data_IF_631569291138
#
_entry.id   IF_631569291138
#
_cell.length_a   1.000
_cell.length_b   1.000
_cell.length_c   1.000
_cell.angle_alpha   90.00
_cell.angle_beta   90.00
_cell.angle_gamma   90.00
#
_symmetry.space_group_name_H-M   'P 1'
#
loop_
_entity.id
_entity.type
_entity.pdbx_description
1 polymer ?
#
# COMPACT_ATOMS: atom_id res chain seq x y z
N UNK A 1 6.80 -5.45 -2.02
CA UNK A 1 5.63 -5.19 -2.96
C UNK A 1 5.05 -3.67 -2.84
N UNK A 2 6.06 -2.83 -2.93
CA UNK A 2 5.04 -1.69 -3.22
C UNK A 2 5.65 -1.22 -4.64
N UNK A 3 5.07 -1.53 -5.55
CA UNK A 3 4.68 -1.35 -6.86
C UNK A 3 5.47 0.71 -6.96
N UNK A 4 5.07 1.69 -6.48
CA UNK A 4 5.23 2.90 -6.11
C UNK A 4 6.23 3.20 -5.79
N UNK A 5 7.13 2.68 -4.94
CA UNK A 5 8.28 3.00 -4.11
C UNK A 5 9.60 2.35 -5.52
N UNK A 6 9.20 1.20 -5.87
CA UNK A 6 10.09 0.52 -7.09
C UNK A 6 10.53 1.19 -8.29
N UNK A 7 9.09 1.82 -8.54
CA UNK A 7 9.17 2.99 -9.45
C UNK A 7 10.18 4.22 -9.36
N UNK A 8 10.14 4.64 -8.32
CA UNK A 8 11.61 5.74 -7.62
C UNK A 8 12.80 5.58 -7.41
N UNK A 9 12.74 3.86 -7.44
CA UNK A 9 14.38 3.61 -7.17
C UNK A 9 14.42 2.74 -8.71
N UNK A 10 13.61 3.00 -9.82
CA UNK A 10 14.34 2.55 -11.00
C UNK A 10 14.65 4.17 -11.94
N UNK A 11 14.30 5.32 -11.30
CA UNK A 11 14.54 6.57 -12.00
C UNK A 11 15.92 7.02 -11.11
N UNK A 12 16.93 5.95 -10.41
CA UNK A 12 17.95 6.44 -10.27
C UNK A 12 19.11 6.32 -11.28
N UNK A 13 19.73 7.64 -11.45
CA UNK A 13 20.62 7.16 -12.80
C UNK A 13 22.06 6.63 -12.64
N UNK A 14 22.29 6.54 -11.24
CA UNK A 14 23.69 6.07 -11.00
C UNK A 14 23.31 4.85 -9.65
N UNK A 15 24.50 4.02 -9.54
CA UNK A 15 24.32 2.92 -8.28
C UNK A 15 25.07 3.39 -7.17
N UNK A 16 25.54 4.81 -7.19
CA UNK A 16 25.78 5.54 -6.01
C UNK A 16 24.68 5.98 -6.00
N UNK A 17 24.39 6.60 -6.55
CA UNK A 17 22.83 7.23 -6.21
C UNK A 17 21.99 6.43 -5.40
N UNK A 18 21.57 5.29 -5.75
CA UNK A 18 20.84 4.20 -5.95
C UNK A 18 21.73 3.82 -4.04
N UNK A 19 22.51 3.25 -3.38
CA UNK A 19 23.01 3.14 -2.40
C UNK A 19 22.93 4.35 -1.22
N UNK A 20 23.31 5.62 -1.54
CA UNK A 20 22.81 6.38 -0.63
C UNK A 20 21.07 6.51 -0.57
N UNK A 21 20.20 6.67 -1.81
CA UNK A 21 18.93 6.65 -1.54
C UNK A 21 18.64 4.99 -0.29
N UNK A 22 19.18 3.99 -0.95
CA UNK A 22 18.74 3.10 0.39
C UNK A 22 19.22 3.59 1.65
N UNK A 23 19.95 3.53 1.74
CA UNK A 23 20.85 3.57 3.38
C UNK A 23 20.15 5.41 4.04
N UNK A 24 19.69 6.24 3.23
CA UNK A 24 18.93 7.64 3.90
C UNK A 24 17.47 6.97 4.36
N UNK A 25 16.62 5.85 3.10
CA UNK A 25 15.48 5.81 2.98
C UNK A 25 15.22 4.62 4.26
N UNK A 26 16.38 3.55 5.00
CA UNK A 26 16.42 2.71 5.50
C UNK A 26 16.40 3.57 6.42
N UNK A 27 17.06 4.10 7.46
CA UNK A 27 17.04 5.31 8.03
C UNK A 27 16.61 6.03 8.46
N UNK A 28 15.73 6.39 7.91
CA UNK A 28 14.71 7.15 8.01
C UNK A 28 13.48 6.74 8.77
N UNK A 29 13.48 5.43 7.84
CA UNK A 29 12.33 4.25 8.03
C UNK A 29 12.02 3.76 9.37
N UNK A 30 13.74 3.61 10.10
CA UNK A 30 13.72 3.21 11.52
C UNK A 30 13.30 4.25 12.78
N UNK A 31 13.95 5.53 12.22
CA UNK A 31 13.63 6.30 13.16
C UNK A 31 11.81 7.31 13.28
N UNK A 32 11.02 6.82 12.01
CA UNK A 32 10.28 7.15 11.85
C UNK A 32 9.12 6.04 12.70
N UNK A 33 9.39 4.76 12.48
CA UNK A 33 8.78 3.61 13.12
C UNK A 33 9.47 3.36 14.21
N UNK A 34 10.65 3.86 15.08
CA UNK A 34 11.06 3.94 16.36
C UNK A 34 10.13 5.13 16.59
N UNK A 35 10.15 6.43 16.07
CA UNK A 35 8.86 7.64 16.93
C UNK A 35 8.18 6.62 17.06
N UNK A 36 7.00 6.79 16.42
CA UNK A 36 6.04 6.09 16.23
C UNK A 36 5.70 4.98 17.52
N UNK A 37 6.16 4.16 17.75
CA UNK A 37 6.14 3.26 18.71
C UNK A 37 6.29 3.98 20.32
N UNK A 38 7.49 4.82 20.17
CA UNK A 38 7.54 5.64 21.46
C UNK A 38 6.29 6.37 21.70
N UNK A 39 5.50 6.74 21.01
CA UNK A 39 4.33 7.71 21.10
C UNK A 39 3.25 6.78 21.67
N UNK A 40 3.02 5.94 20.66
CA UNK A 40 2.36 4.68 21.59
C UNK A 40 2.47 4.49 22.62
N UNK A 41 4.06 3.95 23.30
CA UNK A 41 4.41 4.06 24.55
C UNK A 41 4.03 4.94 25.56
N UNK A 42 4.46 6.04 25.02
CA UNK A 42 3.65 7.42 26.40
C UNK A 42 2.90 7.86 25.95
N UNK A 43 1.96 7.53 25.54
CA UNK A 43 0.47 7.64 25.19
C UNK A 43 0.10 6.49 26.28
N UNK A 44 0.20 5.05 26.54
CA UNK A 44 -0.24 3.97 27.25
C UNK A 44 -0.08 4.50 28.65
N UNK A 45 1.36 5.24 28.88
CA UNK A 45 2.08 5.37 30.02
C UNK A 45 0.96 6.89 30.57
N UNK A 46 0.90 7.62 29.72
CA UNK A 46 -0.25 9.04 30.52
C UNK A 46 -1.46 8.47 30.66
N UNK A 47 -2.06 7.90 29.44
CA UNK A 47 -3.90 7.54 29.22
C UNK A 47 -3.81 6.52 29.77
N UNK A 48 -3.13 5.20 30.22
CA UNK A 48 -3.55 3.95 30.04
C UNK A 48 -4.21 3.13 29.20
N UNK A 49 -4.77 2.00 29.44
CA UNK A 49 -5.06 0.82 28.66
C UNK A 49 -6.12 1.33 27.96
N UNK A 50 -6.74 1.62 29.05
CA UNK A 50 -8.46 1.74 28.29
C UNK A 50 -9.17 3.29 28.72
N UNK A 51 -8.50 4.14 28.72
CA UNK A 51 -8.99 6.06 28.58
C UNK A 51 -8.91 6.09 27.53
N UNK A 52 -8.51 6.20 26.15
CA UNK A 52 -9.06 6.19 25.25
C UNK A 52 -10.29 6.08 24.64
N UNK A 53 -11.38 6.32 24.14
CA UNK A 53 -12.61 5.83 23.05
C UNK A 53 -12.17 4.78 21.71
N UNK A 54 -11.25 5.85 20.92
CA UNK A 54 -10.29 5.30 20.32
C UNK A 54 -9.00 5.54 20.36
N UNK A 55 -8.05 4.58 19.97
CA UNK A 55 -6.66 4.29 19.91
C UNK A 55 -5.82 4.95 19.08
N UNK A 56 -6.98 5.60 18.12
CA UNK A 56 -6.16 6.36 16.80
C UNK A 56 -5.56 7.66 17.13
N UNK A 57 -6.52 8.19 18.24
CA UNK A 57 -6.59 9.63 18.63
C UNK A 57 -4.95 9.71 19.81
N UNK A 58 -4.71 8.30 19.73
CA UNK A 58 -3.71 8.68 20.72
C UNK A 58 -2.28 9.86 20.49
N UNK A 59 -2.06 9.78 19.11
CA UNK A 59 -1.17 10.95 18.65
C UNK A 59 -1.58 12.25 19.23
N UNK A 60 -2.49 12.70 18.70
CA UNK A 60 -3.11 14.04 19.09
C UNK A 60 -3.25 14.23 20.59
N UNK A 61 -3.66 13.24 21.35
CA UNK A 61 -4.13 13.41 22.54
C UNK A 61 -2.73 13.47 23.33
N UNK A 62 -1.90 12.95 23.41
CA UNK A 62 -0.61 12.89 23.65
C UNK A 62 0.13 13.76 23.69
N UNK A 63 -0.11 14.67 22.63
CA UNK A 63 0.79 15.98 21.78
C UNK A 63 0.09 17.11 22.40
N UNK A 64 -1.20 17.16 22.51
CA UNK A 64 -1.82 18.16 23.76
C UNK A 64 -1.70 17.91 25.10
N UNK A 65 -1.36 16.68 25.56
CA UNK A 65 -1.36 16.65 27.05
C UNK A 65 0.10 17.48 27.07
N UNK A 66 1.13 16.86 26.24
CA UNK A 66 2.77 17.07 26.64
C UNK A 66 3.30 19.10 26.59
N UNK A 67 2.30 19.06 24.87
CA UNK A 67 2.53 20.14 24.56
C UNK A 67 2.28 21.84 25.24
N UNK A 68 2.90 22.56 24.65
CA UNK A 68 1.54 23.89 25.00
C UNK A 68 0.78 24.43 23.60
N UNK A 69 -0.36 24.85 24.09
CA UNK A 69 -1.52 24.42 22.73
C UNK A 69 -0.80 25.25 21.99
N UNK A 70 -0.29 26.13 21.43
CA UNK A 70 0.46 26.69 19.99
C UNK A 70 1.01 25.76 19.54
N UNK A 71 2.53 25.38 20.42
CA UNK A 71 3.12 24.01 19.44
C UNK A 71 2.46 22.76 19.39
N UNK A 72 1.32 22.32 20.35
CA UNK A 72 0.55 21.58 20.47
C UNK A 72 -0.18 21.18 18.57
N UNK A 73 -0.85 22.63 18.20
CA UNK A 73 -1.52 22.60 17.22
C UNK A 73 -0.80 22.64 16.27
N UNK A 74 0.67 23.23 16.41
CA UNK A 74 1.56 23.54 15.37
C UNK A 74 1.74 21.81 14.53
N UNK A 75 2.20 20.67 15.76
CA UNK A 75 2.75 19.57 15.45
C UNK A 75 1.50 18.69 14.76
N UNK A 76 0.42 18.75 14.97
CA UNK A 76 -0.77 17.87 14.65
C UNK A 76 -1.33 18.68 13.25
N UNK A 77 -1.30 19.84 13.30
CA UNK A 77 -1.58 20.15 11.42
C UNK A 77 0.13 19.98 10.67
N UNK A 78 0.84 20.16 11.14
CA UNK A 78 1.91 19.56 10.45
C UNK A 78 1.82 17.73 10.31
N UNK A 79 1.57 16.76 10.99
CA UNK A 79 1.21 16.04 10.94
C UNK A 79 -0.24 15.27 10.01
N UNK A 80 -0.92 16.09 10.23
CA UNK A 80 -2.35 16.29 9.51
C UNK A 80 -1.60 16.57 7.71
N UNK A 81 -0.87 17.52 7.25
CA UNK A 81 -0.71 17.84 6.32
C UNK A 81 0.39 16.95 5.43
N UNK A 82 1.10 16.04 6.40
CA UNK A 82 1.87 15.16 5.87
C UNK A 82 1.11 14.29 5.60
N UNK A 83 -0.10 13.47 6.39
CA UNK A 83 -1.49 12.71 6.05
C UNK A 83 -1.92 12.91 3.98
N UNK A 84 -2.48 14.17 4.03
CA UNK A 84 -2.71 14.88 3.18
C UNK A 84 -2.05 14.94 1.95
N UNK A 85 -0.59 14.77 2.06
CA UNK A 85 0.40 15.02 0.92
C UNK A 85 0.25 13.74 0.11
N UNK A 86 0.24 12.24 1.38
CA UNK A 86 0.38 11.51 0.87
C UNK A 86 -1.17 10.65 0.28
N UNK A 87 -2.03 11.02 0.99
CA UNK A 87 -3.51 10.75 0.00
C UNK A 87 -3.34 11.27 -1.07
N UNK A 88 -3.40 12.65 -1.66
CA UNK A 88 -3.36 13.34 -2.54
C UNK A 88 -2.08 12.71 -3.95
N UNK A 89 -1.30 12.27 -3.26
CA UNK A 89 -0.09 11.38 -4.29
C UNK A 89 -0.72 10.16 -4.53
N UNK A 90 -1.55 9.43 -3.98
CA UNK A 90 -2.55 8.12 -3.95
C UNK A 90 -3.70 8.32 -5.25
N UNK A 91 -3.92 9.40 -4.63
CA UNK A 91 -5.39 9.56 -5.57
C UNK A 91 -5.00 10.13 -6.91
N UNK A 92 -3.77 10.77 -6.78
CA UNK A 92 -3.78 11.34 -8.33
C UNK A 92 -2.92 9.85 -9.37
N UNK A 93 -2.25 9.46 -8.27
CA UNK A 93 -1.69 8.17 -8.81
C UNK A 93 -2.62 6.61 -9.72
N UNK A 94 -3.32 6.64 -8.38
CA UNK A 94 -4.84 5.78 -9.04
C UNK A 94 -5.56 6.31 -9.70
N UNK A 95 -5.84 7.13 -9.80
CA UNK A 95 -6.44 8.14 -11.42
C UNK A 95 -6.26 8.00 -12.70
N UNK A 96 -4.51 8.23 -12.71
CA UNK A 96 -3.94 8.53 -13.79
C UNK A 96 -3.17 6.88 -14.35
N UNK A 97 -2.88 6.14 -13.58
CA UNK A 97 -3.37 4.46 -13.97
C UNK A 97 -4.31 3.88 -14.31
N UNK A 98 -5.51 4.22 -13.98
CA UNK A 98 -7.01 3.95 -14.02
C UNK A 98 -7.61 4.75 -15.71
N UNK A 99 -7.09 6.05 -15.80
CA UNK A 99 -6.86 6.39 -17.25
C UNK A 99 -5.86 6.51 -18.05
N UNK A 100 -4.36 6.27 -17.87
CA UNK A 100 -3.86 5.72 -19.23
C UNK A 100 -3.38 4.26 -19.12
N UNK A 101 -3.71 3.09 -18.28
CA UNK A 101 -3.42 1.64 -18.44
C UNK A 101 -4.59 1.06 -18.87
N UNK A 102 -6.26 1.50 -18.29
CA UNK A 102 -7.04 1.07 -18.50
C UNK A 102 -8.22 1.98 -19.59
N UNK A 103 -8.43 2.52 -19.17
CA UNK A 103 -9.42 3.59 -20.37
C UNK A 103 -8.99 4.10 -21.86
N UNK A 104 -7.52 4.74 -21.41
CA UNK A 104 -7.28 4.99 -22.84
C UNK A 104 -6.73 3.99 -23.72
N UNK A 105 -5.92 2.75 -23.68
CA UNK A 105 -6.21 1.31 -24.32
C UNK A 105 -7.80 0.85 -24.74
N UNK A 106 -8.49 1.06 -23.42
CA UNK A 106 -10.21 0.57 -23.92
C UNK A 106 -10.76 1.38 -25.16
N UNK A 107 -10.40 2.60 -24.90
CA UNK A 107 -11.42 3.67 -25.93
C UNK A 107 -10.35 4.45 -27.08
N UNK A 108 -9.25 3.75 -27.04
CA UNK A 108 -8.61 4.22 -27.95
C UNK A 108 -7.88 5.42 -28.33
N UNK A 109 -7.77 5.93 -27.23
CA UNK A 109 -7.97 7.61 -27.03
C UNK A 109 -6.42 8.15 -27.15
N UNK A 110 -6.09 8.52 -28.25
CA UNK A 110 -4.98 9.36 -28.79
C UNK A 110 -4.67 10.81 -28.55
N UNK A 111 -5.62 11.31 -28.06
CA UNK A 111 -5.59 13.05 -27.55
C UNK A 111 -4.77 13.28 -26.07
N UNK A 112 -3.91 13.57 -25.67
CA UNK A 112 -3.47 13.59 -24.10
C UNK A 112 -4.36 14.52 -23.83
N UNK A 113 -4.64 15.39 -24.52
CA UNK A 113 -5.78 16.52 -23.60
C UNK A 113 -7.08 15.86 -22.84
N UNK A 114 -7.66 14.78 -23.80
CA UNK A 114 -8.62 14.46 -23.41
C UNK A 114 -8.43 13.21 -22.09
N UNK A 115 -7.09 12.34 -22.38
CA UNK A 115 -6.44 11.76 -21.30
C UNK A 115 -6.28 12.41 -19.85
N UNK A 116 -6.03 13.87 -20.08
CA UNK A 116 -5.67 14.77 -19.00
C UNK A 116 -6.52 14.98 -18.16
N UNK A 117 -7.70 15.34 -18.72
CA UNK A 117 -9.23 15.74 -18.94
C UNK A 117 -9.83 14.45 -17.67
N UNK A 118 -9.84 13.19 -18.40
CA UNK A 118 -10.80 12.48 -17.53
C UNK A 118 -10.05 11.78 -16.42
N UNK A 119 -8.28 12.02 -16.39
CA UNK A 119 -7.48 11.73 -15.09
C UNK A 119 -8.09 12.78 -14.40
N UNK A 120 -7.99 13.85 -14.22
CA UNK A 120 -8.81 14.89 -13.46
C UNK A 120 -10.29 14.63 -12.46
N UNK A 121 -10.77 13.96 -13.75
CA UNK A 121 -12.62 13.84 -13.62
C UNK A 121 -12.74 12.43 -12.43
N UNK A 122 -11.65 11.61 -13.12
CA UNK A 122 -11.29 10.53 -12.05
C UNK A 122 -10.95 10.82 -10.33
N UNK A 123 -10.20 11.81 -10.44
CA UNK A 123 -9.21 12.08 -9.11
C UNK A 123 -10.30 12.07 -8.31
N UNK A 124 -11.52 13.50 -9.35
CA UNK A 124 -12.78 14.00 -8.11
C UNK A 124 -13.72 13.00 -8.00
N UNK A 125 -13.87 11.79 -8.73
CA UNK A 125 -14.89 10.79 -8.48
C UNK A 125 -14.47 9.56 -7.82
N UNK A 126 -12.70 9.21 -7.52
CA UNK A 126 -12.29 8.49 -6.67
C UNK A 126 -12.13 9.28 -5.32
N UNK A 127 -12.03 10.65 -4.94
CA UNK A 127 -12.02 11.28 -4.03
C UNK A 127 -13.44 11.06 -3.47
N UNK A 128 -14.80 11.70 -3.72
CA UNK A 128 -16.24 11.49 -3.64
C UNK A 128 -16.20 10.01 -3.15
N UNK A 129 -15.82 8.87 -3.56
CA UNK A 129 -15.70 7.42 -3.32
C UNK A 129 -15.23 7.30 -1.43
N UNK A 130 -14.22 8.11 -1.90
CA UNK A 130 -12.87 7.69 -0.68
C UNK A 130 -13.65 8.26 0.42
N UNK A 131 -14.45 9.85 -0.02
CA UNK A 131 -14.87 10.12 1.67
C UNK A 131 -16.32 9.46 1.92
N UNK A 132 -17.47 9.32 1.17
CA UNK A 132 -18.65 8.37 1.32
C UNK A 132 -17.85 7.02 1.95
N UNK A 133 -16.84 6.34 1.44
CA UNK A 133 -16.32 5.07 2.49
C UNK A 133 -15.65 5.47 3.78
N UNK A 134 -15.08 6.67 4.01
CA UNK A 134 -14.79 7.61 4.95
C UNK A 134 -15.89 8.12 6.48
N UNK A 135 -17.15 8.42 5.50
CA UNK A 135 -18.24 8.90 6.38
C UNK A 135 -18.97 7.53 6.91
N UNK A 136 -19.27 6.10 5.95
CA UNK A 136 -19.98 5.23 5.64
C UNK A 136 -19.43 4.23 6.63
N UNK A 137 -18.06 3.50 6.82
CA UNK A 137 -17.30 3.30 7.67
C UNK A 137 -17.49 3.24 9.17
N UNK A 138 -17.87 2.50 10.12
CA UNK A 138 -17.58 1.85 11.41
C UNK A 138 -16.41 2.85 11.94
N UNK A 139 -16.10 3.05 12.75
CA UNK A 139 -14.99 3.16 13.17
C UNK A 139 -14.39 2.79 13.98
N UNK A 140 -14.53 1.36 13.62
CA UNK A 140 -13.12 0.22 13.75
C UNK A 140 -12.04 0.47 12.95
N UNK A 141 -11.41 0.90 13.95
CA UNK A 141 -9.95 1.34 14.01
C UNK A 141 -9.51 1.19 12.11
N UNK A 142 -9.05 2.59 11.91
CA UNK A 142 -8.15 2.36 10.40
C UNK A 142 -6.82 1.42 10.01
N UNK A 143 -6.14 1.14 11.41
CA UNK A 143 -5.03 0.38 11.43
C UNK A 143 -5.21 -0.74 10.86
N UNK A 144 -6.83 -1.45 11.12
CA UNK A 144 -7.09 -2.83 10.74
C UNK A 144 -7.30 -2.73 9.24
N UNK A 145 -8.31 -1.97 8.85
CA UNK A 145 -8.27 -1.68 7.29
C UNK A 145 -6.97 -1.83 6.67
N UNK A 146 -6.10 -0.48 6.67
CA UNK A 146 -5.01 -0.22 6.24
C UNK A 146 -4.30 -1.65 6.18
N UNK A 147 -4.02 -2.67 7.42
CA UNK A 147 -3.44 -3.69 7.75
C UNK A 147 -3.75 -4.78 7.04
N UNK A 148 -4.92 -4.89 6.67
CA UNK A 148 -5.89 -6.01 5.38
C UNK A 148 -5.46 -5.56 4.30
N UNK A 149 -5.37 -4.30 3.56
CA UNK A 149 -4.53 -3.83 2.53
C UNK A 149 -3.78 -4.33 2.13
N UNK A 150 -2.72 -4.28 3.14
CA UNK A 150 -0.91 -4.72 3.06
C UNK A 150 -0.92 -6.22 3.45
N UNK A 151 -1.86 -6.92 4.28
CA UNK A 151 -1.74 -8.17 3.88
C UNK A 151 -2.23 -8.97 2.66
N UNK A 152 -3.19 -8.27 1.95
CA UNK A 152 -3.34 -8.64 0.78
C UNK A 152 -2.58 -8.18 -0.42
N UNK A 153 -2.11 -6.98 -0.81
CA UNK A 153 -1.50 -6.62 -1.84
C UNK A 153 0.23 -6.53 -1.23
N UNK A 154 0.18 -6.43 -0.07
CA UNK A 154 1.91 -6.45 0.16
C UNK A 154 2.82 -7.67 0.05
N UNK A 155 1.47 -8.26 0.69
CA UNK A 155 2.17 -9.98 0.74
C UNK A 155 2.30 -10.67 -0.92
N UNK A 156 1.19 -10.37 -1.28
CA UNK A 156 0.96 -11.05 -3.03
C UNK A 156 1.98 -10.54 -4.04
N UNK A 157 2.15 -9.15 -3.64
CA UNK A 157 3.01 -8.32 -4.78
C UNK A 157 4.65 -8.78 -4.29
N UNK A 158 5.09 -8.81 -3.37
CA UNK A 158 6.08 -9.03 -2.59
C UNK A 158 6.63 -10.53 -3.09
N UNK A 159 5.89 -11.75 -3.47
CA UNK A 159 5.95 -12.76 -3.75
C UNK A 159 6.45 -12.98 -5.38
N UNK A 160 5.29 -11.72 -5.85
CA UNK A 160 5.35 -12.08 -7.50
C UNK A 160 6.92 -11.28 -8.32
N UNK A 161 7.43 -10.05 -7.11
CA UNK A 161 8.46 -9.29 -7.24
C UNK A 161 9.58 -9.78 -7.47
N UNK A 162 9.94 -10.79 -6.20
CA UNK A 162 11.09 -11.92 -5.73
C UNK A 162 11.14 -13.13 -6.86
N UNK A 163 9.88 -13.35 -7.11
CA UNK A 163 10.06 -14.94 -8.62
C UNK A 163 10.54 -14.30 -9.99
N UNK A 164 9.81 -12.83 -10.28
CA UNK A 164 10.07 -12.03 -11.56
C UNK A 164 11.91 -11.87 -11.44
N UNK A 165 12.37 -11.17 -10.36
CA UNK A 165 13.89 -10.92 -9.74
C UNK A 165 14.94 -12.19 -10.17
N UNK A 166 14.53 -13.44 -9.19
CA UNK A 166 15.41 -14.16 -8.81
C UNK A 166 14.97 -15.85 -9.80
N UNK A 167 13.66 -15.75 -10.36
CA UNK A 167 13.66 -17.08 -10.80
C UNK A 167 12.95 -16.73 -12.41
N UNK A 168 13.89 -17.26 -13.41
CA UNK A 168 13.98 -16.78 -14.98
C UNK A 168 13.08 -17.87 -15.31
N UNK A 169 12.06 -18.56 -15.34
CA UNK A 169 11.10 -19.42 -15.55
C UNK A 169 9.82 -18.64 -15.55
N UNK A 170 9.86 -17.80 -14.34
CA UNK A 170 8.69 -17.01 -14.00
C UNK A 170 7.97 -15.94 -14.85
N UNK A 171 6.72 -16.10 -15.51
CA UNK A 171 6.15 -15.79 -16.67
C UNK A 171 5.04 -14.62 -15.87
N UNK A 172 4.51 -13.67 -16.89
CA UNK A 172 3.79 -13.13 -16.69
C UNK A 172 1.96 -13.13 -16.68
N UNK A 173 2.17 -14.58 -17.20
CA UNK A 173 0.35 -15.57 -17.23
C UNK A 173 0.96 -15.81 -16.00
N UNK A 174 1.81 -16.52 -14.93
CA UNK A 174 1.85 -17.30 -14.04
C UNK A 174 1.69 -16.06 -12.56
N UNK A 175 2.55 -15.26 -12.99
CA UNK A 175 2.39 -13.78 -11.98
C UNK A 175 0.50 -13.23 -12.21
N UNK A 176 0.43 -13.03 -13.00
CA UNK A 176 -1.66 -12.85 -12.68
C UNK A 176 -2.61 -13.75 -12.17
N UNK A 177 -2.01 -15.06 -12.23
CA UNK A 177 -2.88 -16.05 -11.36
C UNK A 177 -2.35 -15.91 -9.89
N UNK A 178 -1.04 -15.87 -9.48
CA UNK A 178 -0.79 -15.50 -8.67
C UNK A 178 -1.07 -14.24 -7.75
N UNK A 179 -1.06 -13.43 -8.71
CA UNK A 179 -1.87 -12.19 -7.91
C UNK A 179 -3.07 -12.35 -7.49
N UNK A 180 -3.95 -12.35 -8.72
CA UNK A 180 -5.85 -12.79 -8.48
C UNK A 180 -5.98 -13.59 -7.13
N UNK A 181 -5.36 -14.49 -7.63
CA UNK A 181 -5.00 -15.99 -6.16
C UNK A 181 -5.15 -15.46 -4.59
N UNK A 182 -4.10 -15.04 -4.79
CA UNK A 182 -3.26 -14.12 -3.65
C UNK A 182 -4.10 -12.79 -3.18
N UNK A 183 -4.82 -11.87 -4.33
CA UNK A 183 -6.09 -11.28 -3.61
C UNK A 183 -7.27 -11.82 -2.80
N UNK A 184 -7.82 -12.52 -3.78
CA UNK A 184 -8.97 -13.39 -3.43
C UNK A 184 -8.70 -14.63 -2.41
N UNK A 185 -7.74 -14.78 -1.91
CA UNK A 185 -7.42 -15.80 -0.33
C UNK A 185 -7.25 -14.66 0.17
N UNK A 186 -6.76 -13.70 0.79
CA UNK A 186 -6.79 -12.65 1.31
C UNK A 186 -8.29 -12.30 1.95
N UNK A 187 -9.30 -12.14 0.98
CA UNK A 187 -10.44 -11.63 0.75
C UNK A 187 -11.76 -12.59 2.16
N UNK A 188 -11.29 -13.78 1.51
CA UNK A 188 -11.82 -15.10 1.94
C UNK A 188 -11.02 -15.15 2.89
N UNK A 189 -10.06 -15.08 3.48
CA UNK A 189 -9.84 -16.07 5.00
C UNK A 189 -10.00 -14.47 5.92
N UNK A 190 -10.05 -13.06 5.51
CA UNK A 190 -10.52 -12.19 6.64
C UNK A 190 -11.91 -12.50 6.73
N UNK A 191 -12.85 -12.48 5.61
CA UNK A 191 -14.44 -12.81 6.00
C UNK A 191 -14.44 -14.25 6.83
N UNK A 192 -13.24 -15.14 7.11
CA UNK A 192 -13.67 -16.28 7.74
C UNK A 192 -13.33 -16.39 9.11
N UNK A 193 -12.77 -14.74 9.91
CA UNK A 193 -12.34 -14.88 10.75
C UNK A 193 -11.32 -15.11 11.92
N UNK A 194 -10.58 -16.12 10.62
CA UNK A 194 -9.06 -16.75 11.12
C UNK A 194 -8.35 -15.80 11.05
N UNK A 195 -7.87 -14.35 10.80
CA UNK A 195 -6.80 -13.46 11.23
C UNK A 195 -6.91 -13.26 12.28
N UNK A 196 -7.70 -13.75 12.92
CA UNK A 196 -7.34 -13.55 14.75
C UNK A 196 -6.72 -14.52 15.38
N UNK A 197 -6.47 -16.06 14.62
CA UNK A 197 -5.63 -16.83 14.96
C UNK A 197 -4.50 -16.76 14.32
N UNK A 198 -4.46 -17.01 12.86
CA UNK A 198 -3.21 -16.84 12.53
C UNK A 198 -3.28 -15.61 11.79
N UNK A 199 -2.44 -14.66 11.72
CA UNK A 199 -2.19 -13.61 10.50
C UNK A 199 -2.49 -14.10 9.36
N UNK A 200 -3.31 -13.07 8.43
CA UNK A 200 -3.49 -13.52 6.93
C UNK A 200 -2.22 -13.15 5.73
N UNK A 201 -1.49 -11.95 6.85
CA UNK A 201 -0.04 -11.57 5.88
C UNK A 201 0.50 -12.82 5.28
N UNK A 202 1.29 -13.73 7.03
CA UNK A 202 2.19 -14.65 6.79
C UNK A 202 1.48 -15.93 5.57
N UNK A 203 0.28 -16.19 6.20
CA UNK A 203 -0.61 -17.28 5.05
C UNK A 203 -0.29 -16.77 3.80
N UNK A 204 -0.60 -15.48 3.30
CA UNK A 204 -1.16 -15.20 1.97
C UNK A 204 0.43 -15.27 1.37
N UNK A 205 1.67 -15.01 2.05
CA UNK A 205 2.68 -15.22 1.32
C UNK A 205 2.89 -16.43 0.99
N UNK A 206 2.49 -17.50 1.89
CA UNK A 206 3.07 -18.61 1.61
C UNK A 206 2.00 -19.39 0.63
N UNK A 207 0.90 -19.12 0.67
CA UNK A 207 -0.04 -19.60 -0.50
C UNK A 207 0.04 -19.01 -1.57
N UNK A 208 0.12 -17.77 -1.77
CA UNK A 208 0.76 -16.82 -3.23
C UNK A 208 2.12 -17.25 -3.53
N UNK A 209 3.23 -17.47 -3.15
CA UNK A 209 4.41 -18.45 -3.30
C UNK A 209 3.92 -19.67 -4.00
N UNK A 210 3.00 -20.49 -3.12
CA UNK A 210 2.74 -22.25 -3.37
C UNK A 210 1.73 -22.26 -5.18
N UNK A 211 1.08 -20.91 -5.15
CA UNK A 211 0.10 -20.81 -6.37
C UNK A 211 1.28 -19.92 -7.74
N UNK A 212 1.85 -19.29 -7.12
CA UNK A 212 2.99 -18.82 -8.20
C UNK A 212 3.93 -19.93 -8.79
N UNK A 213 4.38 -20.90 -8.38
CA UNK A 213 5.13 -21.98 -8.40
C UNK A 213 4.50 -23.11 -9.17
N UNK A 214 3.10 -23.26 -8.80
CA UNK A 214 2.29 -24.15 -9.22
C UNK A 214 1.50 -23.80 -10.68
N UNK A 215 1.38 -22.41 -10.64
CA UNK A 215 0.99 -22.04 -12.06
C UNK A 215 2.08 -22.05 -13.04
N UNK A 216 3.52 -21.47 -12.38
CA UNK A 216 4.79 -21.41 -13.56
C UNK A 216 4.62 -22.73 -13.98
N UNK A 217 4.49 -23.69 -13.56
CA UNK A 217 4.68 -25.26 -14.01
C UNK A 217 3.52 -25.65 -14.88
N UNK A 218 2.20 -25.15 -14.53
CA UNK A 218 1.40 -26.34 -15.41
C UNK A 218 0.80 -24.64 -16.72
N UNK A 219 0.91 -23.66 -16.39
CA UNK A 219 0.99 -22.39 -17.70
C UNK A 219 1.79 -22.47 -18.30
N UNK A 220 1.79 -22.95 -19.69
CA UNK A 220 3.10 -22.90 -20.86
C UNK A 220 3.58 -21.00 -21.22
N UNK A 221 4.48 -21.01 -21.20
CA UNK A 221 5.41 -19.61 -21.40
C UNK A 221 5.02 -19.30 -22.87
N UNK A 222 4.78 -18.03 -22.76
CA UNK A 222 4.12 -17.51 -24.16
C UNK A 222 5.73 -17.41 -24.95
N UNK A 223 6.60 -17.06 -24.34
CA UNK A 223 7.80 -16.65 -24.61
C UNK A 223 8.85 -18.01 -25.27
N UNK A 224 8.42 -18.96 -25.08
CA UNK A 224 8.60 -20.43 -25.20
C UNK A 224 8.36 -20.60 -26.93
N UNK A 225 7.06 -20.17 -27.51
CA UNK A 225 6.58 -20.54 -28.83
C UNK A 225 6.54 -19.58 -29.91
N UNK A 226 7.82 -18.15 -29.89
CA UNK A 226 8.02 -17.70 -30.59
C UNK A 226 9.55 -17.93 -31.31
N UNK A 227 10.51 -18.69 -30.66
CA UNK A 227 11.71 -18.86 -31.20
C UNK A 227 12.09 -20.21 -31.96
N UNK A 228 10.61 -20.30 -33.09
CA UNK A 228 11.67 -21.05 -34.45
C UNK A 228 11.52 -20.43 -35.52
#
# INVERSE_FOLDING_TARGET
GMPQLSMRFMAIKDARQAKLARNIGISWTVVAYVGAMLLGLIGLAIFGPNALPDREYVMPATIMKIFPPALAALLITGAIAAIISTADSLLVLSSTELSENIIKPLRRINDQRLVLRQSRLLTAVLAIIALAIAYLSPQKVIFTLVSYVWAGIGCTFSVVILLTLFWKSFHGRAALVAMVSGLAFTIVWISTGMDQVVTVKLVNFFFTLTIAILSTYIIPNPKEKGSV
#
